data_IF_103948238007
#
_entry.id   IF_103948238007
#
_cell.length_a   1.000
_cell.length_b   1.000
_cell.length_c   1.000
_cell.angle_alpha   90.00
_cell.angle_beta   90.00
_cell.angle_gamma   90.00
#
_symmetry.space_group_name_H-M   'P 1'
#
loop_
_entity.id
_entity.type
_entity.pdbx_description
1 polymer ?
#
# COMPACT_ATOMS: atom_id res chain seq x y z
N UNK A 1 55.94 -11.61 13.42
CA UNK A 1 54.67 -11.35 12.41
C UNK A 1 53.90 -11.59 13.68
N UNK A 2 52.76 -10.86 13.50
CA UNK A 2 51.54 -10.49 14.24
C UNK A 2 50.56 -11.39 13.53
N UNK A 3 50.05 -13.04 14.75
CA UNK A 3 49.21 -13.94 14.00
C UNK A 3 47.67 -12.94 14.13
N UNK A 4 47.08 -12.39 12.69
CA UNK A 4 46.20 -11.54 12.37
C UNK A 4 45.19 -12.34 12.35
N UNK A 5 44.14 -12.77 14.01
CA UNK A 5 43.13 -13.46 14.14
C UNK A 5 42.48 -13.41 12.80
N UNK A 6 41.51 -14.31 12.10
CA UNK A 6 40.66 -13.98 11.37
C UNK A 6 39.47 -13.89 11.83
N UNK A 7 38.34 -12.59 12.29
CA UNK A 7 37.38 -12.86 12.91
C UNK A 7 36.11 -13.09 12.28
N UNK A 8 35.80 -14.29 12.31
CA UNK A 8 34.37 -14.74 11.66
C UNK A 8 33.48 -13.55 11.00
N UNK A 9 32.60 -13.70 10.24
CA UNK A 9 31.67 -12.72 10.02
C UNK A 9 30.14 -13.36 10.47
N UNK A 10 29.63 -12.59 11.00
CA UNK A 10 28.32 -12.73 12.31
C UNK A 10 27.29 -11.80 11.44
N UNK A 11 26.22 -12.58 11.16
CA UNK A 11 25.06 -11.55 10.22
C UNK A 11 24.42 -10.77 11.42
N UNK A 12 24.15 -11.91 12.92
CA UNK A 12 23.94 -10.46 13.81
C UNK A 12 24.35 -9.38 14.50
N UNK A 13 25.82 -9.10 13.98
CA UNK A 13 26.45 -8.21 14.53
C UNK A 13 26.97 -7.38 13.72
N UNK A 14 27.12 -7.55 12.04
CA UNK A 14 27.98 -7.08 11.24
C UNK A 14 26.98 -6.75 9.88
N UNK A 15 27.08 -5.11 9.65
CA UNK A 15 26.57 -4.98 8.64
C UNK A 15 26.92 -5.83 7.18
N UNK A 16 25.70 -5.84 6.38
CA UNK A 16 25.90 -6.49 5.30
C UNK A 16 24.36 -6.23 4.58
N UNK A 17 25.00 -6.31 3.25
CA UNK A 17 23.93 -6.42 2.30
C UNK A 17 23.13 -7.50 1.51
N UNK A 18 21.79 -7.26 1.46
CA UNK A 18 21.44 -8.55 0.75
C UNK A 18 20.56 -8.85 -0.46
N UNK A 19 20.73 -9.64 -1.51
CA UNK A 19 20.13 -9.53 -2.93
C UNK A 19 18.50 -9.74 -2.84
N UNK A 20 17.58 -9.24 -3.35
CA UNK A 20 16.23 -9.67 -3.46
C UNK A 20 16.68 -9.84 -5.10
N UNK A 21 15.77 -11.04 -5.45
CA UNK A 21 15.70 -11.84 -6.59
C UNK A 21 14.47 -10.99 -7.28
N UNK A 22 13.40 -10.52 -6.82
CA UNK A 22 12.44 -10.25 -7.03
C UNK A 22 12.25 -8.92 -7.73
N UNK A 23 12.95 -7.98 -7.31
CA UNK A 23 13.11 -6.65 -7.85
C UNK A 23 14.74 -6.61 -8.70
N UNK A 24 15.48 -7.15 -8.05
CA UNK A 24 17.01 -7.30 -8.83
C UNK A 24 17.86 -6.05 -7.87
N UNK A 25 17.48 -5.91 -6.83
CA UNK A 25 18.30 -5.15 -5.77
C UNK A 25 19.00 -5.23 -4.79
N UNK A 26 19.38 -4.58 -4.07
CA UNK A 26 20.21 -4.76 -2.71
C UNK A 26 19.71 -3.81 -1.72
N UNK A 27 19.75 -4.65 -0.93
CA UNK A 27 19.23 -4.09 0.96
C UNK A 27 20.18 -4.10 1.72
N UNK A 28 20.51 -2.70 2.34
CA UNK A 28 21.27 -2.88 3.87
C UNK A 28 21.03 -3.02 4.39
N UNK A 29 21.75 -4.36 5.53
CA UNK A 29 21.13 -4.49 7.06
C UNK A 29 22.13 -3.81 7.65
N UNK A 30 21.85 -3.56 9.02
CA UNK A 30 22.61 -2.77 9.96
C UNK A 30 22.08 -3.36 11.31
N UNK A 31 22.35 -4.29 11.76
CA UNK A 31 21.41 -4.90 13.31
C UNK A 31 21.34 -4.02 14.19
N UNK A 32 21.91 -3.18 14.58
CA UNK A 32 22.87 -2.49 15.51
C UNK A 32 21.63 -1.12 15.53
N UNK A 33 20.98 -0.97 14.65
CA UNK A 33 20.41 0.52 14.05
C UNK A 33 19.22 1.03 15.14
N UNK A 34 18.38 -0.06 15.46
CA UNK A 34 17.57 0.16 16.69
C UNK A 34 17.87 0.58 17.92
N UNK A 35 19.38 0.58 18.44
CA UNK A 35 20.11 0.83 19.51
C UNK A 35 20.49 2.17 19.55
N UNK A 36 19.85 3.65 18.46
CA UNK A 36 19.67 4.45 18.88
C UNK A 36 18.55 5.28 19.47
N UNK A 37 18.85 6.71 20.03
CA UNK A 37 18.28 7.18 21.21
C UNK A 37 17.16 7.31 19.61
N UNK A 38 16.09 7.59 20.14
CA UNK A 38 14.66 8.17 19.38
C UNK A 38 14.14 9.35 19.65
N UNK A 39 14.26 10.73 19.30
CA UNK A 39 13.63 11.29 19.91
C UNK A 39 12.72 12.63 18.75
N UNK A 40 12.58 12.13 17.75
CA UNK A 40 11.67 12.16 16.67
C UNK A 40 10.55 12.15 16.77
N UNK A 41 9.27 11.96 15.57
CA UNK A 41 7.95 11.70 15.58
C UNK A 41 7.61 10.71 16.21
N UNK A 42 6.13 11.02 16.99
CA UNK A 42 5.91 9.30 17.75
C UNK A 42 4.35 9.20 17.07
N UNK A 43 4.44 7.95 16.71
CA UNK A 43 2.80 7.92 15.54
C UNK A 43 1.71 8.08 16.52
N UNK A 44 0.51 8.62 16.31
CA UNK A 44 -0.62 8.38 17.10
C UNK A 44 -0.97 6.92 16.88
N UNK A 45 -1.59 6.44 18.25
CA UNK A 45 -2.81 5.11 18.25
C UNK A 45 -3.61 5.49 17.65
N UNK A 46 -3.95 4.13 16.27
CA UNK A 46 -5.24 4.31 16.05
C UNK A 46 -6.51 4.55 16.71
N UNK A 47 -7.62 5.18 16.56
CA UNK A 47 -8.86 5.40 17.08
C UNK A 47 -9.31 4.23 17.11
N UNK A 48 -9.63 3.44 18.67
CA UNK A 48 -10.49 1.90 18.67
C UNK A 48 -11.98 1.97 18.73
N UNK A 49 -12.60 3.56 18.47
CA UNK A 49 -13.98 3.34 18.67
C UNK A 49 -14.42 3.84 17.32
N UNK A 50 -14.46 2.48 16.24
CA UNK A 50 -15.27 3.00 14.79
C UNK A 50 -16.60 2.69 14.80
N UNK A 51 -17.55 3.71 14.39
CA UNK A 51 -19.08 3.23 14.65
C UNK A 51 -19.41 1.64 13.26
N UNK A 52 -19.97 1.24 13.64
CA UNK A 52 -20.19 -0.10 12.63
C UNK A 52 -20.61 0.31 11.32
N UNK A 53 -21.63 1.36 11.48
CA UNK A 53 -22.25 2.32 10.02
C UNK A 53 -22.21 3.54 10.76
N UNK A 54 -21.52 4.27 9.57
CA UNK A 54 -21.45 5.56 9.56
C UNK A 54 -22.45 5.88 8.14
N UNK A 55 -23.88 7.04 7.84
CA UNK A 55 -24.15 7.24 6.97
C UNK A 55 -23.67 8.54 6.02
N UNK A 56 -22.94 9.19 6.82
CA UNK A 56 -21.33 9.99 6.13
C UNK A 56 -20.33 9.52 5.22
N UNK A 57 -20.16 8.10 5.85
CA UNK A 57 -19.03 6.97 5.10
C UNK A 57 -19.60 6.73 3.91
N UNK A 58 -18.71 7.09 2.70
CA UNK A 58 -19.60 6.43 1.38
C UNK A 58 -18.94 5.28 0.97
N UNK A 59 -18.55 4.47 2.34
CA UNK A 59 -18.60 3.18 1.30
C UNK A 59 -19.62 2.33 2.06
N UNK A 60 -19.97 2.94 3.13
CA UNK A 60 -21.04 2.32 3.87
C UNK A 60 -22.39 1.82 2.81
N UNK A 61 -22.96 0.25 2.98
CA UNK A 61 -24.15 0.30 2.99
C UNK A 61 -25.57 1.59 2.88
N UNK A 62 -25.98 1.48 1.72
CA UNK A 62 -26.91 2.27 1.18
C UNK A 62 -26.72 4.48 1.65
N UNK A 63 -25.53 4.20 1.97
CA UNK A 63 -24.56 5.55 1.46
C UNK A 63 -24.80 6.21 0.00
N UNK A 64 -25.07 7.44 0.19
CA UNK A 64 -24.80 8.19 -1.33
C UNK A 64 -23.25 8.21 -1.60
N UNK A 65 -22.61 8.00 -2.75
CA UNK A 65 -20.84 8.18 -3.19
C UNK A 65 -20.39 9.50 -3.60
N UNK A 66 -19.68 10.15 -3.87
CA UNK A 66 -19.60 11.13 -4.73
C UNK A 66 -20.34 11.32 -6.24
N UNK A 67 -20.23 10.54 -6.95
CA UNK A 67 -21.17 10.61 -7.68
C UNK A 67 -22.25 10.68 -7.81
N UNK A 68 -22.63 10.36 -6.50
CA UNK A 68 -24.44 10.35 -6.73
C UNK A 68 -24.93 9.10 -6.31
N UNK A 69 -24.35 8.64 -6.31
CA UNK A 69 -25.01 6.87 -6.71
C UNK A 69 -25.16 6.30 -5.33
N UNK A 70 -26.17 5.59 -4.88
CA UNK A 70 -26.25 4.97 -3.79
C UNK A 70 -25.60 3.94 -3.73
N UNK A 71 -25.29 2.97 -2.46
CA UNK A 71 -24.23 1.55 -2.43
C UNK A 71 -25.64 0.69 -2.18
N UNK A 72 -25.57 -0.43 -2.88
CA UNK A 72 -26.45 -1.33 -2.53
C UNK A 72 -26.45 -1.64 -0.55
N UNK A 73 -27.41 -2.23 -0.12
CA UNK A 73 -27.81 -2.76 1.05
C UNK A 73 -26.97 -4.13 1.10
N UNK A 74 -25.82 -4.08 0.91
CA UNK A 74 -24.37 -5.02 0.94
C UNK A 74 -24.43 -6.10 1.82
N UNK A 75 -23.95 -6.96 2.30
CA UNK A 75 -23.98 -7.73 3.34
C UNK A 75 -22.62 -8.79 3.06
N UNK A 76 -22.26 -8.64 2.05
CA UNK A 76 -20.91 -8.83 1.95
C UNK A 76 -19.51 -8.01 1.28
N UNK A 77 -18.93 -9.20 0.49
CA UNK A 77 -17.62 -7.83 -0.09
C UNK A 77 -18.81 -7.29 -1.34
N UNK A 78 -18.41 -5.96 -1.27
CA UNK A 78 -18.88 -5.20 -2.39
C UNK A 78 -17.85 -4.06 -3.00
N UNK A 79 -18.06 -4.45 -4.68
CA UNK A 79 -16.89 -3.81 -5.60
C UNK A 79 -17.68 -2.87 -6.24
N UNK A 80 -17.01 -1.49 -6.65
CA UNK A 80 -17.26 -0.98 -7.44
C UNK A 80 -16.39 0.01 -8.47
N UNK A 81 -16.51 0.71 -9.15
CA UNK A 81 -15.80 1.64 -9.98
C UNK A 81 -15.33 2.75 -9.39
N UNK A 82 -13.87 3.23 -8.75
CA UNK A 82 -13.46 4.58 -7.80
C UNK A 82 -14.13 5.29 -8.89
N UNK A 83 -14.44 6.35 -7.96
CA UNK A 83 -15.28 7.83 -8.46
C UNK A 83 -14.10 8.91 -8.96
N UNK A 84 -13.18 8.51 -8.45
CA UNK A 84 -11.67 9.61 -8.55
C UNK A 84 -10.56 8.53 -9.19
N UNK A 85 -10.88 7.83 -10.71
CA UNK A 85 -9.99 6.54 -10.61
C UNK A 85 -8.31 7.44 -11.30
N UNK A 86 -7.51 6.96 -10.95
CA UNK A 86 -5.95 7.61 -10.99
C UNK A 86 -5.86 7.52 -13.06
N UNK A 87 -6.65 5.81 -13.48
CA UNK A 87 -6.00 6.10 -14.64
C UNK A 87 -7.55 5.23 -15.53
N UNK A 88 -7.41 5.61 -16.56
CA UNK A 88 -8.98 6.24 -17.43
C UNK A 88 -8.86 4.02 -18.72
N UNK A 89 -10.18 3.83 -18.90
CA UNK A 89 -9.92 2.80 -20.21
C UNK A 89 -9.66 3.89 -21.17
N UNK A 90 -10.50 5.00 -21.40
CA UNK A 90 -10.53 5.29 -22.68
C UNK A 90 -9.42 6.61 -22.63
N UNK A 91 -8.10 6.09 -22.65
CA UNK A 91 -7.19 7.46 -22.56
C UNK A 91 -7.01 7.06 -24.09
N UNK A 92 -6.41 8.53 -24.83
CA UNK A 92 -5.74 8.36 -26.15
C UNK A 92 -4.37 7.58 -26.00
N UNK A 93 -4.26 6.72 -27.18
CA UNK A 93 -3.00 6.58 -27.37
C UNK A 93 -1.78 8.07 -27.65
N UNK A 94 -0.35 7.42 -26.92
CA UNK A 94 0.35 8.89 -27.83
C UNK A 94 0.79 8.82 -29.32
N UNK A 95 0.50 9.71 -29.96
CA UNK A 95 1.31 9.50 -31.62
C UNK A 95 2.70 9.64 -31.59
N UNK A 96 3.05 8.67 -32.71
CA UNK A 96 4.32 8.21 -32.86
C UNK A 96 5.40 9.86 -33.25
N UNK A 97 6.02 9.97 -32.08
CA UNK A 97 6.75 11.24 -32.50
C UNK A 97 7.48 12.17 -31.30
N UNK A 98 7.15 11.53 -29.85
CA UNK A 98 7.97 12.24 -28.59
C UNK A 98 9.24 10.93 -28.06
N UNK A 99 10.08 11.48 -29.12
CA UNK A 99 11.34 10.10 -29.00
C UNK A 99 12.92 10.65 -28.39
N UNK A 100 12.17 11.75 -27.45
CA UNK A 100 13.42 12.55 -26.56
C UNK A 100 14.38 11.25 -25.84
N UNK A 101 15.48 11.02 -25.74
CA UNK A 101 15.91 9.71 -25.25
C UNK A 101 16.22 10.21 -23.25
N UNK A 102 16.04 11.41 -23.01
CA UNK A 102 16.10 11.31 -21.68
C UNK A 102 14.75 12.46 -20.93
N UNK A 103 13.28 12.98 -21.94
CA UNK A 103 12.34 12.76 -21.78
C UNK A 103 11.12 11.64 -22.35
N UNK A 104 11.32 10.32 -21.84
CA UNK A 104 9.91 9.84 -22.43
C UNK A 104 8.97 9.35 -21.70
N UNK A 105 7.45 9.74 -22.69
CA UNK A 105 6.07 9.01 -22.48
C UNK A 105 6.00 8.23 -22.90
N UNK A 106 4.90 7.47 -22.57
CA UNK A 106 4.33 6.76 -22.56
C UNK A 106 3.03 6.77 -22.57
N UNK A 107 1.69 6.34 -22.91
CA UNK A 107 0.49 6.07 -22.67
C UNK A 107 0.21 4.98 -21.81
N UNK A 108 -0.73 5.33 -20.73
CA UNK A 108 -1.24 4.44 -20.23
C UNK A 108 -2.89 4.10 -19.74
N UNK A 109 -3.43 3.15 -19.75
CA UNK A 109 -5.08 3.08 -19.98
C UNK A 109 -5.20 1.52 -18.66
N UNK A 110 -6.64 1.57 -17.85
CA UNK A 110 -6.88 0.44 -17.04
C UNK A 110 -7.96 1.37 -16.51
N UNK A 111 -8.62 0.50 -15.47
CA UNK A 111 -9.95 0.64 -14.49
C UNK A 111 -9.04 0.58 -12.57
N UNK A 112 -9.87 1.71 -12.17
CA UNK A 112 -9.76 1.43 -11.05
C UNK A 112 -10.95 1.27 -10.17
N UNK A 113 -10.98 0.08 -9.39
CA UNK A 113 -11.75 -0.25 -7.96
C UNK A 113 -12.26 0.05 -6.56
N UNK A 114 -12.87 -0.10 -5.84
CA UNK A 114 -12.98 0.12 -4.79
C UNK A 114 -13.66 -1.09 -4.41
N UNK A 115 -12.64 -1.95 -3.30
CA UNK A 115 -13.20 -3.10 -2.57
C UNK A 115 -13.73 -3.02 -1.18
N UNK A 116 -14.74 -3.05 -0.43
CA UNK A 116 -15.16 -3.03 0.89
C UNK A 116 -15.35 -4.53 0.77
N UNK A 117 -14.38 -4.95 2.03
CA UNK A 117 -14.50 -6.35 2.91
C UNK A 117 -15.18 -6.57 3.65
N UNK A 118 -16.31 -5.64 4.08
CA UNK A 118 -17.38 -5.96 4.88
C UNK A 118 -18.24 -4.89 5.28
N UNK A 119 -19.73 -5.00 5.71
CA UNK A 119 -20.60 -4.01 5.28
C UNK A 119 -20.27 -3.30 6.69
N UNK A 120 -18.92 -3.88 8.03
CA UNK A 120 -19.13 -3.23 9.06
C UNK A 120 -18.00 -2.88 9.40
N UNK A 121 -17.76 -1.45 9.02
CA UNK A 121 -16.63 -0.18 9.22
C UNK A 121 -15.55 -0.44 10.37
N UNK A 122 -16.08 -0.85 11.67
CA UNK A 122 -15.42 -1.26 12.73
C UNK A 122 -14.50 -2.45 12.74
N UNK A 123 -14.54 -3.30 11.90
CA UNK A 123 -14.26 -4.80 11.13
C UNK A 123 -13.02 -4.65 10.64
N UNK A 124 -11.82 -5.31 10.52
CA UNK A 124 -10.55 -5.51 9.83
C UNK A 124 -10.17 -6.73 9.76
N UNK A 125 -9.91 -7.12 8.33
CA UNK A 125 -9.49 -8.35 8.02
C UNK A 125 -9.31 -9.48 9.31
N UNK A 126 -8.16 -9.68 10.23
CA UNK A 126 -7.99 -10.23 11.24
C UNK A 126 -9.03 -10.70 12.07
N UNK A 127 -10.16 -9.88 12.35
CA UNK A 127 -11.45 -9.62 12.85
C UNK A 127 -12.16 -10.23 12.01
N UNK A 128 -12.13 -10.81 10.95
CA UNK A 128 -13.03 -11.30 10.07
C UNK A 128 -13.55 -12.93 10.66
N UNK A 129 -14.26 -13.55 10.10
CA UNK A 129 -14.48 -14.98 10.57
C UNK A 129 -14.12 -15.65 9.20
N UNK A 130 -13.01 -16.90 8.98
CA UNK A 130 -12.86 -17.69 8.60
C UNK A 130 -13.92 -18.54 7.97
N UNK A 131 -14.51 -18.34 6.43
CA UNK A 131 -15.63 -19.52 6.51
C UNK A 131 -15.29 -20.43 5.51
#
# INVERSE_FOLDING_TARGET
MANKEVKNFDFNEHQHIRYNPLKDDWVLVCPHRMRRPWAGQVEKVPELDVPQHDPNNPLCPRSQRSNGETNPDYTETFVFDNDFPAILEDCPELSDGESDPLFRTVSAKGKCRVICFHPNSSISLPLMTNE
#
